data_IF_157253538307
#
_entry.id   IF_157253538307
#
_cell.length_a   1.000
_cell.length_b   1.000
_cell.length_c   1.000
_cell.angle_alpha   90.00
_cell.angle_beta   90.00
_cell.angle_gamma   90.00
#
_symmetry.space_group_name_H-M   'P 1'
#
loop_
_entity.id
_entity.type
_entity.pdbx_description
1 polymer ?
#
# COMPACT_ATOMS: atom_id res chain seq x y z
N UNK A 1 22.70 33.36 -18.09
CA UNK A 1 21.35 33.65 -17.23
C UNK A 1 21.70 32.52 -16.33
N UNK A 2 22.37 33.14 -14.91
CA UNK A 2 22.78 32.92 -13.76
C UNK A 2 21.40 32.37 -12.83
N UNK A 3 21.55 31.04 -12.80
CA UNK A 3 20.39 30.58 -11.79
C UNK A 3 21.06 30.90 -10.53
N UNK A 4 20.33 31.82 -10.03
CA UNK A 4 20.20 32.50 -8.68
C UNK A 4 19.81 31.23 -8.08
N UNK A 5 20.73 30.92 -7.07
CA UNK A 5 20.73 29.65 -5.95
C UNK A 5 19.56 30.44 -4.88
N UNK A 6 18.62 29.67 -4.53
CA UNK A 6 17.42 30.07 -3.66
C UNK A 6 18.37 30.30 -2.33
N UNK A 7 17.92 31.22 -1.19
CA UNK A 7 18.68 30.73 0.55
C UNK A 7 18.36 29.77 0.79
N UNK A 8 19.54 29.36 1.26
CA UNK A 8 19.40 27.79 2.01
C UNK A 8 18.26 27.73 2.64
N UNK A 9 17.67 28.42 3.66
CA UNK A 9 16.56 28.16 4.44
C UNK A 9 15.12 28.21 3.90
N UNK A 10 14.93 29.32 2.41
CA UNK A 10 14.05 29.07 1.66
C UNK A 10 13.86 27.49 1.03
N UNK A 11 15.36 26.86 0.00
CA UNK A 11 15.44 25.50 -0.09
C UNK A 11 14.85 24.83 1.20
N UNK A 12 14.89 24.67 2.20
CA UNK A 12 15.16 23.67 3.45
C UNK A 12 13.04 23.32 3.71
N UNK A 13 12.89 24.97 3.86
CA UNK A 13 11.39 25.16 3.75
C UNK A 13 10.68 24.24 2.73
N UNK A 14 10.93 24.51 1.40
CA UNK A 14 10.36 23.85 0.48
C UNK A 14 10.55 22.25 0.49
N UNK A 15 11.38 22.11 0.23
CA UNK A 15 11.63 20.16 0.64
C UNK A 15 10.90 19.82 2.09
N UNK A 16 11.07 20.28 3.13
CA UNK A 16 10.03 19.88 4.35
C UNK A 16 8.31 19.96 3.74
N UNK A 17 7.94 21.05 3.32
CA UNK A 17 6.85 21.04 3.22
C UNK A 17 6.35 20.54 1.49
N UNK A 18 6.89 19.85 0.55
CA UNK A 18 6.83 19.04 -0.02
C UNK A 18 6.76 17.32 0.64
N UNK A 19 7.54 17.25 1.80
CA UNK A 19 7.21 15.91 2.48
C UNK A 19 6.01 15.73 3.47
N UNK A 20 5.73 16.87 3.76
CA UNK A 20 4.48 16.62 4.95
C UNK A 20 3.29 16.83 4.93
N UNK A 21 2.76 17.62 3.57
CA UNK A 21 0.98 17.51 3.52
C UNK A 21 0.82 16.42 1.82
N UNK A 22 1.62 16.52 1.09
CA UNK A 22 1.14 15.71 -0.15
C UNK A 22 1.31 14.54 -0.10
N UNK A 23 2.88 14.38 0.27
CA UNK A 23 3.61 13.12 1.15
C UNK A 23 1.97 12.10 1.84
N UNK A 24 2.19 12.62 3.00
CA UNK A 24 1.24 12.33 3.83
C UNK A 24 -0.26 11.70 3.19
N UNK A 25 -0.86 12.65 2.55
CA UNK A 25 -1.95 11.96 1.91
C UNK A 25 -2.24 10.63 1.07
N UNK A 26 -1.06 10.93 0.09
CA UNK A 26 -0.79 9.73 -0.54
C UNK A 26 -0.38 8.03 0.19
N UNK A 27 0.69 8.76 0.93
CA UNK A 27 1.52 7.86 2.30
C UNK A 27 -0.12 6.80 2.52
N UNK A 28 -0.98 7.30 3.15
CA UNK A 28 -2.35 6.80 3.96
C UNK A 28 -2.73 6.29 3.03
N UNK A 29 -3.46 6.83 1.80
CA UNK A 29 -3.93 6.15 0.56
C UNK A 29 -3.59 4.93 0.04
N UNK A 30 -2.70 5.20 -0.04
CA UNK A 30 -1.42 3.45 -0.62
C UNK A 30 -1.57 2.70 0.73
N UNK A 31 -1.59 3.11 2.15
CA UNK A 31 -1.64 2.34 3.13
C UNK A 31 -2.86 1.42 3.14
N UNK A 32 -4.07 2.65 2.79
CA UNK A 32 -5.19 1.63 2.89
C UNK A 32 -5.74 0.88 1.92
N UNK A 33 -5.17 1.26 0.92
CA UNK A 33 -4.95 0.23 -0.78
C UNK A 33 -4.09 -0.90 -0.24
N UNK A 34 -2.99 -0.69 0.64
CA UNK A 34 -2.13 -2.22 0.98
C UNK A 34 -3.07 -2.90 1.79
N UNK A 35 -3.05 -2.53 2.85
CA UNK A 35 -4.22 -3.17 3.91
C UNK A 35 -5.32 -3.68 3.67
N UNK A 36 -6.18 -2.60 2.39
CA UNK A 36 -7.28 -3.84 2.11
C UNK A 36 -6.66 -4.89 1.73
N UNK A 37 -6.06 -4.66 0.37
CA UNK A 37 -5.57 -6.14 -0.43
C UNK A 37 -5.34 -6.90 0.16
N UNK A 38 -4.04 -6.73 1.44
CA UNK A 38 -3.50 -7.75 2.31
C UNK A 38 -4.59 -8.48 3.56
N UNK A 39 -5.85 -7.46 3.88
CA UNK A 39 -6.44 -8.53 4.52
C UNK A 39 -7.22 -9.49 3.69
N UNK A 40 -7.23 -8.91 1.95
CA UNK A 40 -8.19 -10.12 1.16
C UNK A 40 -7.54 -11.09 0.97
N UNK A 41 -6.17 -10.88 0.95
CA UNK A 41 -5.39 -12.72 0.91
C UNK A 41 -5.96 -13.42 2.06
N UNK A 42 -6.67 -13.10 3.62
CA UNK A 42 -6.99 -13.66 4.63
C UNK A 42 -8.61 -14.50 4.10
N UNK A 43 -9.22 -13.39 3.67
CA UNK A 43 -10.70 -13.65 2.88
C UNK A 43 -10.75 -14.93 2.13
N UNK A 44 -9.64 -14.89 1.04
CA UNK A 44 -9.91 -15.34 -0.12
C UNK A 44 -9.43 -17.17 0.28
N UNK A 45 -8.54 -17.07 1.58
CA UNK A 45 -8.41 -18.63 2.03
C UNK A 45 -9.02 -19.24 3.03
N UNK A 46 -10.49 -18.23 3.34
CA UNK A 46 -11.57 -18.32 4.46
C UNK A 46 -11.19 -18.62 5.88
N UNK A 47 -11.48 -17.40 6.67
CA UNK A 47 -11.10 -16.56 7.74
C UNK A 47 -11.84 -18.05 9.01
N UNK A 48 -12.42 -18.60 8.65
CA UNK A 48 -13.03 -20.17 9.77
C UNK A 48 -11.93 -21.01 9.60
N UNK A 49 -11.05 -21.37 8.70
CA UNK A 49 -10.06 -22.19 8.08
C UNK A 49 -8.55 -22.01 9.09
N UNK A 50 -8.61 -22.31 10.16
CA UNK A 50 -7.60 -21.58 10.83
C UNK A 50 -5.94 -22.48 10.42
N UNK A 51 -5.82 -23.78 9.70
CA UNK A 51 -4.93 -23.73 9.17
C UNK A 51 -4.75 -23.02 7.63
N UNK A 52 -5.82 -22.53 7.00
CA UNK A 52 -4.98 -21.78 6.01
C UNK A 52 -4.78 -20.11 6.43
N UNK A 53 -5.28 -19.95 7.21
CA UNK A 53 -5.24 -18.23 8.24
C UNK A 53 -4.01 -18.36 8.44
N UNK A 54 -3.16 -19.70 9.19
CA UNK A 54 -1.82 -19.62 10.09
C UNK A 54 -0.75 -20.20 8.62
N UNK A 55 -0.89 -20.61 7.60
CA UNK A 55 -0.31 -20.42 6.56
C UNK A 55 -0.17 -18.45 5.85
N UNK A 56 -1.26 -18.29 5.87
CA UNK A 56 -1.42 -16.70 5.18
C UNK A 56 -1.04 -16.03 6.22
N UNK A 57 -0.82 -16.00 7.37
CA UNK A 57 -0.40 -15.29 8.42
C UNK A 57 1.47 -15.18 7.95
N UNK A 58 1.94 -16.65 8.00
CA UNK A 58 3.48 -16.81 8.34
C UNK A 58 4.05 -16.65 7.29
N UNK A 59 3.22 -16.46 5.73
CA UNK A 59 3.79 -15.91 4.79
C UNK A 59 3.80 -14.65 5.24
N UNK A 60 2.89 -13.30 5.68
CA UNK A 60 2.93 -12.03 5.85
C UNK A 60 4.31 -11.96 6.84
N UNK A 61 3.95 -12.82 7.61
CA UNK A 61 5.28 -12.41 8.61
C UNK A 61 6.72 -12.24 8.05
N UNK A 62 6.98 -13.23 7.06
CA UNK A 62 8.53 -13.81 6.16
C UNK A 62 8.21 -12.74 4.81
N UNK A 63 7.47 -12.06 5.23
CA UNK A 63 7.64 -11.07 3.72
C UNK A 63 7.53 -9.50 4.28
N UNK A 64 6.43 -9.25 4.49
CA UNK A 64 5.89 -7.74 4.86
C UNK A 64 6.38 -7.25 6.32
N UNK A 65 6.30 -8.11 7.16
CA UNK A 65 7.02 -7.71 8.30
C UNK A 65 8.62 -7.96 8.32
N UNK A 66 9.11 -8.81 7.91
CA UNK A 66 10.47 -9.24 7.61
C UNK A 66 11.29 -8.66 6.95
N UNK A 67 10.99 -8.20 5.86
CA UNK A 67 11.58 -7.52 4.43
C UNK A 67 11.79 -6.00 5.09
N UNK A 68 10.99 -5.28 5.57
CA UNK A 68 11.25 -3.71 6.16
C UNK A 68 11.74 -2.83 4.96
N UNK A 69 12.61 -2.28 4.77
CA UNK A 69 13.20 -1.39 3.64
C UNK A 69 14.43 -2.17 2.73
N UNK A 70 14.34 -3.13 3.12
CA UNK A 70 15.91 -4.17 2.47
C UNK A 70 15.49 -4.55 1.01
N UNK A 71 13.67 -4.71 0.79
CA UNK A 71 13.35 -4.46 -1.00
C UNK A 71 12.25 -3.62 -1.16
N UNK A 72 11.96 -3.23 -2.26
CA UNK A 72 10.58 -1.89 -2.66
C UNK A 72 9.80 -2.57 -2.55
N UNK A 73 8.76 -1.87 -1.67
CA UNK A 73 7.68 -1.78 -0.84
C UNK A 73 6.52 -3.01 -1.91
N UNK A 74 6.47 -2.90 -3.13
CA UNK A 74 5.76 -2.97 -4.57
C UNK A 74 6.10 -4.58 -4.53
N UNK A 75 7.35 -5.13 -4.61
CA UNK A 75 8.18 -6.30 -4.81
C UNK A 75 7.34 -7.07 -3.26
N UNK A 76 7.74 -6.45 -2.22
CA UNK A 76 7.39 -7.44 -1.19
C UNK A 76 5.91 -7.43 -0.98
N UNK A 77 5.14 -7.04 -1.63
CA UNK A 77 3.88 -7.38 -1.83
C UNK A 77 3.20 -8.23 -2.86
N UNK A 78 4.38 -7.99 -3.43
CA UNK A 78 3.74 -9.42 -5.11
C UNK A 78 4.31 -10.92 -4.21
N UNK A 79 5.38 -10.93 -3.27
CA UNK A 79 6.17 -11.65 -2.85
C UNK A 79 5.09 -12.64 -1.47
N UNK A 80 4.05 -11.82 -1.29
CA UNK A 80 2.93 -11.93 0.18
C UNK A 80 1.86 -12.55 -0.97
N UNK A 81 1.34 -11.24 -2.08
CA UNK A 81 0.11 -11.60 -2.32
C UNK A 81 0.48 -12.72 -3.70
N UNK A 82 1.37 -13.23 -4.57
CA UNK A 82 1.52 -14.04 -5.53
C UNK A 82 1.26 -13.08 -6.96
N UNK A 83 0.48 -11.81 -6.65
CA UNK A 83 -0.07 -10.84 -7.65
C UNK A 83 0.36 -9.12 -7.80
N UNK A 84 0.42 -8.64 -8.38
CA UNK A 84 0.06 -7.01 -7.97
C UNK A 84 -0.31 -6.67 -7.20
N UNK A 85 -0.72 -5.35 -6.88
CA UNK A 85 -1.56 -4.91 -5.93
C UNK A 85 -2.61 -4.09 -6.97
N UNK A 86 -3.63 -4.66 -6.34
CA UNK A 86 -4.42 -3.82 -7.37
C UNK A 86 -5.71 -3.30 -6.42
N UNK A 87 -6.58 -2.02 -6.62
CA UNK A 87 -7.27 -1.11 -6.09
C UNK A 87 -8.51 -1.67 -5.85
N UNK A 88 -8.67 -2.67 -6.87
CA UNK A 88 -10.39 -3.40 -6.63
C UNK A 88 -10.40 -4.18 -5.10
N UNK A 89 -9.47 -4.50 -4.71
CA UNK A 89 -9.84 -4.68 -3.16
C UNK A 89 -10.32 -3.72 -2.62
N UNK A 90 -9.59 -2.48 -2.56
CA UNK A 90 -10.00 -1.14 -1.85
C UNK A 90 -11.33 -1.15 -2.08
N UNK A 91 -11.58 -0.66 -3.42
CA UNK A 91 -13.28 -0.17 -4.15
C UNK A 91 -14.19 -1.21 -4.16
N UNK A 92 -14.03 -2.75 -3.85
CA UNK A 92 -14.63 -3.39 -2.75
C UNK A 92 -15.07 -2.78 -1.04
N UNK A 93 -14.13 -2.66 -0.36
CA UNK A 93 -14.32 -2.62 1.30
C UNK A 93 -15.10 -1.18 0.94
N UNK A 94 -14.88 -0.03 0.07
CA UNK A 94 -15.42 0.84 0.39
C UNK A 94 -17.33 0.95 0.03
N UNK A 95 -17.45 -0.13 -0.95
CA UNK A 95 -18.63 0.10 -1.69
C UNK A 95 -18.77 0.76 -3.15
N UNK A 96 -17.34 0.99 -3.34
CA UNK A 96 -17.72 2.12 -4.39
C UNK A 96 -17.47 1.12 -5.91
N UNK A 97 -17.69 -0.53 -5.87
CA UNK A 97 -17.46 -1.15 -6.89
C UNK A 97 -19.36 -0.78 -7.93
N UNK A 98 -19.45 0.32 -9.18
CA UNK A 98 -20.46 0.34 -9.28
C UNK A 98 -20.48 -0.89 -9.95
N UNK A 99 -22.12 -1.52 -9.61
CA UNK A 99 -22.99 -2.56 -10.17
C UNK A 99 -22.63 -1.79 -11.79
N UNK A 100 -22.02 -2.40 -12.50
CA UNK A 100 -22.47 -2.64 -14.03
C UNK A 100 -23.54 -3.27 -13.89
N UNK A 101 -25.04 -2.85 -14.10
CA UNK A 101 -26.08 -3.31 -14.10
C UNK A 101 -25.71 -3.08 -15.96
N UNK A 102 -25.63 -4.81 -16.22
CA UNK A 102 -25.61 -4.88 -17.72
C UNK A 102 -27.64 -4.93 -18.07
N UNK A 103 -27.75 -4.16 -19.04
CA UNK A 103 -28.91 -3.98 -19.58
C UNK A 103 -29.19 -4.74 -20.79
#
# INVERSE_FOLDING_TARGET
MKLETLPEDIYQKLVAAKTFRAGTLNLRQWAEVLSADAFSAFEDVGLENEKAVKETGQRFRETVLALGGGKAPLEVFVLFRGRELSPEALLRHHGLLSVTISA
#
